data_IF_852745197226
#
_entry.id   IF_852745197226
#
_cell.length_a   1.000
_cell.length_b   1.000
_cell.length_c   1.000
_cell.angle_alpha   90.00
_cell.angle_beta   90.00
_cell.angle_gamma   90.00
#
_symmetry.space_group_name_H-M   'P 1'
#
loop_
_entity.id
_entity.type
_entity.pdbx_description
1 polymer ?
#
# COMPACT_ATOMS: atom_id res chain seq x y z
N UNK A 1 37.66 -11.89 45.88
CA UNK A 1 36.35 -12.65 46.49
C UNK A 1 35.16 -12.73 44.99
N UNK A 2 35.32 -13.85 44.50
CA UNK A 2 34.38 -14.28 43.15
C UNK A 2 32.90 -13.91 43.47
N UNK A 3 32.28 -13.75 42.86
CA UNK A 3 30.52 -13.22 43.24
C UNK A 3 30.18 -14.34 41.45
N UNK A 4 29.70 -15.48 41.93
CA UNK A 4 29.22 -16.23 40.85
C UNK A 4 27.66 -15.89 39.95
N UNK A 5 27.70 -15.96 39.17
CA UNK A 5 26.97 -16.18 37.90
C UNK A 5 25.89 -17.01 37.72
N UNK A 6 24.79 -17.04 38.56
CA UNK A 6 23.38 -17.76 38.24
C UNK A 6 22.71 -17.56 37.32
N UNK A 7 22.90 -18.34 36.26
CA UNK A 7 21.62 -18.51 35.03
C UNK A 7 20.73 -18.73 35.47
N UNK A 8 19.48 -18.09 35.65
CA UNK A 8 18.26 -18.66 35.66
C UNK A 8 17.68 -18.97 34.52
N UNK A 9 17.13 -20.78 34.40
CA UNK A 9 16.75 -21.03 33.25
C UNK A 9 15.29 -20.61 32.78
N UNK A 10 14.93 -20.28 31.46
CA UNK A 10 13.54 -20.03 31.33
C UNK A 10 13.13 -21.20 31.45
N UNK A 11 11.93 -21.29 31.71
CA UNK A 11 10.88 -22.71 31.10
C UNK A 11 10.29 -22.05 30.51
N UNK A 12 10.12 -22.51 29.14
CA UNK A 12 9.18 -22.29 28.34
C UNK A 12 7.75 -22.64 28.48
N UNK A 13 7.07 -22.09 28.45
CA UNK A 13 5.30 -22.32 28.78
C UNK A 13 4.72 -22.92 26.96
N UNK A 14 4.32 -24.46 27.08
CA UNK A 14 4.01 -25.08 26.12
C UNK A 14 2.71 -24.69 25.95
N UNK A 15 2.55 -24.04 24.30
CA UNK A 15 1.03 -23.46 24.07
C UNK A 15 0.47 -24.61 23.71
N UNK A 16 -1.08 -24.18 24.21
CA UNK A 16 -1.62 -24.91 23.90
C UNK A 16 -2.19 -25.50 22.61
N UNK A 17 -3.16 -26.17 21.88
CA UNK A 17 -3.74 -26.65 21.11
C UNK A 17 -4.11 -25.27 20.28
N UNK A 18 -4.00 -25.05 18.90
CA UNK A 18 -4.68 -23.84 18.02
C UNK A 18 -5.83 -24.08 18.41
N UNK A 19 -6.36 -22.84 18.21
CA UNK A 19 -7.64 -22.68 18.72
C UNK A 19 -8.60 -23.58 16.55
N UNK A 20 -10.06 -23.60 17.17
CA UNK A 20 -10.84 -24.58 16.32
C UNK A 20 -11.35 -23.34 14.83
N UNK A 21 -10.84 -23.46 13.77
CA UNK A 21 -11.02 -22.97 12.95
C UNK A 21 -12.82 -22.32 12.84
N UNK A 22 -12.95 -21.21 12.66
CA UNK A 22 -14.46 -20.71 12.87
C UNK A 22 -16.07 -21.52 11.75
N UNK A 23 -15.55 -22.48 11.20
CA UNK A 23 -16.04 -22.98 10.28
C UNK A 23 -17.17 -24.38 11.19
N UNK A 24 -16.39 -24.62 12.32
CA UNK A 24 -16.46 -25.37 13.21
C UNK A 24 -16.45 -25.51 14.49
N UNK A 25 -17.22 -23.64 14.75
CA UNK A 25 -17.16 -23.61 16.65
C UNK A 25 -19.04 -23.14 16.17
N UNK A 26 -19.20 -23.95 17.56
CA UNK A 26 -20.98 -23.70 18.39
C UNK A 26 -21.31 -22.20 17.72
N UNK A 27 -21.89 -21.64 17.75
CA UNK A 27 -22.54 -20.28 18.64
C UNK A 27 -22.30 -19.42 19.53
N UNK A 28 -22.05 -20.29 20.83
CA UNK A 28 -21.68 -19.82 21.93
C UNK A 28 -20.26 -19.43 21.87
N UNK A 29 -19.44 -20.65 21.39
CA UNK A 29 -17.99 -20.34 20.71
C UNK A 29 -17.40 -18.98 19.84
N UNK A 30 -18.31 -19.35 18.60
CA UNK A 30 -18.65 -17.69 18.20
C UNK A 30 -18.88 -16.78 18.55
N UNK A 31 -19.63 -16.48 19.53
CA UNK A 31 -20.08 -15.07 20.50
C UNK A 31 -18.82 -15.03 21.15
N UNK A 32 -18.27 -15.69 21.92
CA UNK A 32 -16.81 -15.94 23.06
C UNK A 32 -16.04 -15.01 22.00
N UNK A 33 -15.70 -15.57 20.77
CA UNK A 33 -14.72 -15.10 20.22
C UNK A 33 -14.80 -14.17 19.18
N UNK A 34 -15.91 -13.33 18.57
CA UNK A 34 -16.38 -12.03 18.82
C UNK A 34 -16.54 -11.07 19.74
N UNK A 35 -16.34 -11.26 20.92
CA UNK A 35 -16.77 -10.60 21.92
C UNK A 35 -16.13 -9.58 22.12
N UNK A 36 -14.61 -9.47 21.75
CA UNK A 36 -13.58 -7.98 21.46
C UNK A 36 -14.68 -6.73 20.33
N UNK A 37 -15.28 -7.30 19.52
CA UNK A 37 -15.82 -5.95 18.43
C UNK A 37 -17.16 -5.54 19.39
N UNK A 38 -18.04 -6.13 19.94
CA UNK A 38 -19.10 -5.81 20.93
C UNK A 38 -18.51 -4.49 21.77
N UNK A 39 -17.57 -4.14 21.92
CA UNK A 39 -17.06 -2.50 22.44
C UNK A 39 -17.71 -1.53 21.56
N UNK A 40 -18.59 -0.67 22.27
CA UNK A 40 -19.16 0.17 21.54
C UNK A 40 -18.09 1.64 20.53
N UNK A 41 -17.02 1.59 21.55
CA UNK A 41 -16.00 2.12 20.77
C UNK A 41 -14.56 2.52 21.70
N UNK A 42 -13.88 2.07 20.76
CA UNK A 42 -12.34 1.54 20.81
C UNK A 42 -11.78 3.25 20.57
N UNK A 43 -12.10 4.40 20.98
CA UNK A 43 -11.57 5.86 20.31
C UNK A 43 -10.05 5.86 21.57
N UNK A 44 -10.40 5.72 23.22
CA UNK A 44 -9.11 5.68 23.82
C UNK A 44 -8.00 4.88 23.44
N UNK A 45 -7.92 3.66 23.02
CA UNK A 45 -6.73 3.14 22.01
C UNK A 45 -6.24 3.73 21.24
N UNK A 46 -6.78 5.02 19.92
CA UNK A 46 -5.75 5.38 18.96
C UNK A 46 -5.02 6.46 19.77
N UNK A 47 -3.67 6.58 19.46
CA UNK A 47 -2.45 7.44 19.68
C UNK A 47 -1.59 7.95 18.48
N UNK A 48 -0.65 8.38 18.71
CA UNK A 48 0.27 9.07 17.59
C UNK A 48 0.81 7.53 17.48
N UNK A 49 1.04 6.55 16.37
CA UNK A 49 1.34 5.77 15.76
C UNK A 49 2.90 5.98 16.16
N UNK A 50 3.42 4.53 16.45
CA UNK A 50 4.94 4.00 16.64
C UNK A 50 5.77 4.46 15.92
N UNK A 51 7.11 4.80 15.84
CA UNK A 51 8.04 4.65 14.99
C UNK A 51 8.41 3.77 13.73
N UNK A 52 7.72 2.35 14.44
CA UNK A 52 7.91 0.93 13.44
C UNK A 52 6.58 1.03 12.67
N UNK A 53 5.61 1.79 13.42
CA UNK A 53 4.16 1.71 12.30
C UNK A 53 4.15 2.89 11.63
N UNK A 54 5.08 3.90 11.72
CA UNK A 54 4.96 4.78 10.87
C UNK A 54 6.18 4.40 9.35
N UNK A 55 6.99 4.10 10.18
CA UNK A 55 7.99 3.37 8.94
C UNK A 55 7.34 2.46 8.15
N UNK A 56 6.25 1.56 8.61
CA UNK A 56 5.37 0.56 7.95
C UNK A 56 4.37 1.08 6.91
N UNK A 57 4.02 2.04 7.27
CA UNK A 57 3.02 3.04 6.47
C UNK A 57 3.58 3.95 5.69
N UNK A 58 5.17 4.53 5.70
CA UNK A 58 5.52 4.84 4.72
C UNK A 58 6.15 3.77 3.52
N UNK A 59 6.32 2.97 4.09
CA UNK A 59 7.20 1.74 2.98
C UNK A 59 5.82 1.28 2.25
N UNK A 60 4.48 1.01 3.03
CA UNK A 60 3.20 0.71 2.13
C UNK A 60 2.57 1.90 1.09
N UNK A 61 3.33 3.69 1.63
CA UNK A 61 2.55 4.60 1.08
C UNK A 61 3.31 4.29 -0.50
N UNK A 62 2.30 3.79 -1.48
CA UNK A 62 3.04 4.19 -2.96
C UNK A 62 3.25 5.49 -3.15
N UNK A 63 4.21 5.82 -3.92
CA UNK A 63 4.53 7.20 -4.61
C UNK A 63 3.25 7.60 -5.38
N UNK A 64 2.58 8.31 -5.13
CA UNK A 64 1.56 8.92 -6.11
C UNK A 64 1.88 9.16 -7.83
N UNK A 65 1.86 9.52 -8.78
CA UNK A 65 2.13 10.09 -10.34
C UNK A 65 3.14 10.90 -9.87
N UNK A 66 4.29 10.51 -10.84
CA UNK A 66 5.68 11.50 -10.89
C UNK A 66 5.01 13.24 -11.31
N UNK A 67 5.30 13.77 -9.86
CA UNK A 67 5.18 14.95 -10.68
C UNK A 67 6.72 15.50 -10.72
N UNK A 68 7.16 15.86 -12.38
CA UNK A 68 7.95 16.14 -12.70
C UNK A 68 7.57 18.10 -13.64
N UNK A 69 8.18 18.90 -12.79
CA UNK A 69 8.07 20.30 -13.50
C UNK A 69 6.59 20.89 -12.50
N UNK A 70 5.99 22.16 -13.16
CA UNK A 70 5.02 22.95 -12.61
C UNK A 70 4.11 22.23 -12.06
N UNK A 71 4.06 20.74 -11.70
CA UNK A 71 2.37 20.00 -11.15
C UNK A 71 2.06 19.20 -12.48
N UNK A 72 0.87 18.42 -12.36
CA UNK A 72 0.53 17.54 -13.00
C UNK A 72 -0.87 18.02 -12.94
N UNK A 73 -1.99 18.41 -13.97
CA UNK A 73 -3.32 18.32 -14.15
C UNK A 73 -3.64 16.97 -14.78
N UNK A 74 -4.93 16.42 -14.25
CA UNK A 74 -5.22 15.10 -14.68
C UNK A 74 -7.03 15.43 -15.44
N UNK A 75 -6.59 15.29 -16.62
CA UNK A 75 -8.02 15.03 -17.79
C UNK A 75 -7.93 14.44 -18.39
N UNK A 76 -9.50 14.20 -18.39
CA UNK A 76 -10.32 12.70 -18.88
C UNK A 76 -10.03 13.07 -20.66
N UNK A 77 -9.70 11.94 -21.30
CA UNK A 77 -10.14 12.36 -22.84
C UNK A 77 -10.45 10.69 -23.57
N UNK A 78 -11.23 10.72 -24.31
CA UNK A 78 -11.71 9.33 -24.65
C UNK A 78 -10.97 9.26 -26.15
N UNK A 79 -10.45 7.71 -25.86
CA UNK A 79 -9.56 7.80 -27.45
C UNK A 79 -10.04 6.69 -27.96
N UNK A 80 -9.77 5.50 -29.07
CA UNK A 80 -9.97 4.25 -29.71
C UNK A 80 -9.53 3.48 -28.62
N UNK A 81 -10.13 2.52 -28.85
CA UNK A 81 -9.35 1.54 -28.12
C UNK A 81 -8.37 0.73 -28.12
N UNK A 82 -8.23 0.75 -29.63
CA UNK A 82 -6.61 -0.21 -30.27
C UNK A 82 -5.85 0.90 -30.09
N UNK A 83 -5.85 1.73 -30.58
CA UNK A 83 -4.87 3.03 -30.45
C UNK A 83 -4.10 3.49 -28.74
N UNK A 84 -4.90 3.23 -27.92
CA UNK A 84 -4.37 3.10 -26.56
C UNK A 84 -3.60 1.95 -26.23
N UNK A 85 -4.43 0.57 -26.55
CA UNK A 85 -3.82 -0.60 -26.61
C UNK A 85 -2.25 -0.92 -27.64
N UNK A 86 -2.40 0.17 -28.61
CA UNK A 86 -1.51 0.05 -29.21
C UNK A 86 0.18 1.21 -28.48
N UNK A 87 -0.44 2.26 -28.15
CA UNK A 87 -0.10 3.35 -27.19
C UNK A 87 0.90 2.50 -26.00
N UNK A 88 -0.34 1.45 -25.15
CA UNK A 88 0.45 0.59 -24.24
C UNK A 88 1.79 -0.20 -24.38
N UNK A 89 1.55 -1.16 -25.11
CA UNK A 89 2.98 -1.65 -26.07
C UNK A 89 3.88 -0.63 -26.66
N UNK A 90 3.52 0.49 -27.07
CA UNK A 90 5.05 1.28 -27.50
C UNK A 90 5.55 1.28 -25.98
N UNK A 91 4.96 2.30 -24.95
CA UNK A 91 4.96 2.77 -24.02
C UNK A 91 6.14 1.29 -23.06
N UNK A 92 5.83 0.57 -23.28
CA UNK A 92 6.21 -0.91 -22.80
C UNK A 92 7.43 -1.42 -23.46
N UNK A 93 7.61 -1.44 -24.73
CA UNK A 93 8.57 -1.41 -25.37
C UNK A 93 9.94 -0.51 -25.13
N UNK A 94 9.76 0.73 -25.02
CA UNK A 94 10.09 2.17 -24.44
C UNK A 94 10.85 2.36 -23.28
N UNK A 95 10.10 1.00 -22.14
CA UNK A 95 10.58 1.41 -20.62
C UNK A 95 10.30 2.63 -20.11
N UNK A 96 9.10 3.49 -20.75
CA UNK A 96 8.69 4.26 -20.03
C UNK A 96 6.96 4.31 -19.48
N UNK A 97 6.80 4.97 -18.99
CA UNK A 97 4.87 5.31 -18.30
C UNK A 97 4.61 5.61 -19.62
N UNK A 98 3.14 5.47 -19.24
CA UNK A 98 1.72 5.77 -20.36
C UNK A 98 1.75 7.18 -20.83
N UNK A 99 1.87 7.95 -19.92
CA UNK A 99 1.95 9.49 -19.17
C UNK A 99 3.04 10.13 -20.06
N UNK A 100 4.32 9.80 -20.09
CA UNK A 100 5.46 10.10 -20.75
C UNK A 100 5.34 10.06 -22.07
N UNK A 101 4.93 8.95 -22.48
CA UNK A 101 4.93 8.96 -24.09
C UNK A 101 3.48 9.75 -24.39
N UNK A 102 2.53 10.04 -23.88
CA UNK A 102 1.24 10.92 -24.63
C UNK A 102 1.75 12.00 -24.31
N UNK A 103 2.88 12.68 -23.15
CA UNK A 103 3.31 13.98 -22.91
C UNK A 103 4.63 13.96 -24.04
N UNK A 104 5.23 12.97 -24.35
CA UNK A 104 6.14 13.27 -25.71
C UNK A 104 5.43 14.13 -26.83
N UNK A 105 4.09 12.91 -27.50
CA UNK A 105 3.74 13.18 -28.48
C UNK A 105 3.01 14.58 -28.92
N UNK A 106 2.77 14.61 -27.05
CA UNK A 106 1.81 16.23 -27.45
C UNK A 106 3.05 17.25 -27.50
N UNK A 107 4.12 17.58 -26.67
CA UNK A 107 4.87 18.09 -27.27
C UNK A 107 5.48 18.13 -28.78
N UNK A 108 5.56 17.58 -28.98
CA UNK A 108 5.42 17.38 -30.49
C UNK A 108 4.71 17.85 -31.66
N UNK A 109 3.38 17.41 -31.47
CA UNK A 109 2.73 18.14 -32.35
C UNK A 109 2.44 19.77 -31.82
N UNK A 110 2.27 20.23 -30.76
CA UNK A 110 2.48 21.50 -30.01
C UNK A 110 3.78 22.41 -30.80
N UNK A 111 4.70 21.77 -31.27
CA UNK A 111 5.95 22.59 -31.42
C UNK A 111 6.07 22.75 -32.50
N UNK A 112 4.86 21.63 -33.61
CA UNK A 112 5.07 21.43 -35.06
C UNK A 112 4.20 22.76 -35.74
N UNK A 113 2.76 22.70 -34.47
CA UNK A 113 1.45 23.42 -34.87
C UNK A 113 1.44 25.11 -34.22
N UNK A 114 2.67 25.34 -33.19
CA UNK A 114 2.76 26.71 -33.08
C UNK A 114 4.60 26.59 -33.14
N UNK A 115 4.42 27.36 -34.22
CA UNK A 115 6.19 28.04 -34.22
C UNK A 115 6.59 28.96 -33.34
N UNK A 116 7.12 28.25 -32.47
CA UNK A 116 7.83 29.06 -30.95
C UNK A 116 8.47 29.97 -31.56
N UNK A 117 8.49 31.41 -32.08
CA UNK A 117 9.26 32.45 -32.06
C UNK A 117 9.90 32.87 -31.39
#
# INVERSE_FOLDING_TARGET
MKKSRTTNGRKTRRKGPPPKPYWEMTTAELREATKEFDREFIGESFGPPTPEQQARFERARKRGRPCKGLGAKTISVTIEKRLLAQTDRLAKKLHVPRAVLIARGLRAVVSEEVPVG
#
